data_IF_849169926322
#
_entry.id   IF_849169926322
#
_cell.length_a   1.000
_cell.length_b   1.000
_cell.length_c   1.000
_cell.angle_alpha   90.00
_cell.angle_beta   90.00
_cell.angle_gamma   90.00
#
_symmetry.space_group_name_H-M   'P 1'
#
loop_
_entity.id
_entity.type
_entity.pdbx_description
1 polymer ?
#
# COMPACT_ATOMS: atom_id res chain seq x y z
N UNK A 1 -76.80 -22.09 -20.58
CA UNK A 1 -75.13 -22.74 -19.80
C UNK A 1 -75.59 -22.94 -18.74
N UNK A 2 -75.04 -24.71 -18.24
CA UNK A 2 -75.08 -25.17 -16.95
C UNK A 2 -74.08 -24.43 -15.73
N UNK A 3 -74.98 -24.10 -14.85
CA UNK A 3 -74.30 -23.48 -13.52
C UNK A 3 -72.76 -24.87 -13.61
N UNK A 4 -73.45 -25.90 -13.71
CA UNK A 4 -71.98 -27.01 -13.08
C UNK A 4 -71.03 -26.56 -14.18
N UNK A 5 -70.90 -26.46 -15.44
CA UNK A 5 -70.05 -26.06 -16.51
C UNK A 5 -69.24 -25.07 -16.17
N UNK A 6 -70.00 -23.86 -15.57
CA UNK A 6 -68.83 -23.03 -15.25
C UNK A 6 -68.38 -22.65 -13.67
N UNK A 7 -68.84 -23.87 -12.85
CA UNK A 7 -67.98 -24.45 -11.53
C UNK A 7 -66.70 -25.59 -12.05
N UNK A 8 -67.26 -26.55 -12.60
CA UNK A 8 -65.88 -27.12 -13.14
C UNK A 8 -64.96 -26.26 -14.04
N UNK A 9 -64.75 -25.65 -14.76
CA UNK A 9 -63.83 -24.74 -15.64
C UNK A 9 -63.16 -23.92 -14.54
N UNK A 10 -63.97 -23.14 -13.53
CA UNK A 10 -63.49 -22.54 -12.90
C UNK A 10 -62.28 -22.99 -11.88
N UNK A 11 -62.72 -24.42 -11.59
CA UNK A 11 -62.19 -24.98 -10.96
C UNK A 11 -60.78 -25.66 -11.45
N UNK A 12 -60.73 -26.18 -12.51
CA UNK A 12 -59.76 -26.12 -13.29
C UNK A 12 -59.01 -25.32 -13.81
N UNK A 13 -59.54 -24.06 -14.09
CA UNK A 13 -58.71 -22.98 -14.37
C UNK A 13 -57.70 -22.38 -13.04
N UNK A 14 -58.15 -22.49 -11.68
CA UNK A 14 -57.47 -22.12 -10.28
C UNK A 14 -56.29 -23.34 -10.14
N UNK A 15 -56.93 -24.37 -10.29
CA UNK A 15 -55.90 -25.50 -10.74
C UNK A 15 -54.97 -25.13 -11.75
N UNK A 16 -54.95 -24.91 -12.53
CA UNK A 16 -53.94 -24.77 -13.97
C UNK A 16 -53.12 -23.41 -13.21
N UNK A 17 -53.64 -22.30 -12.32
CA UNK A 17 -52.90 -21.02 -12.10
C UNK A 17 -51.95 -21.58 -11.25
N UNK A 18 -52.24 -22.28 -9.96
CA UNK A 18 -51.38 -23.12 -9.00
C UNK A 18 -50.32 -23.91 -9.53
N UNK A 19 -51.07 -24.39 -10.62
CA UNK A 19 -49.57 -25.37 -11.05
C UNK A 19 -48.51 -24.37 -11.78
N UNK A 20 -49.07 -23.63 -12.38
CA UNK A 20 -48.14 -22.41 -13.17
C UNK A 20 -47.20 -21.64 -12.14
N UNK A 21 -47.81 -21.25 -11.19
CA UNK A 21 -47.59 -20.63 -9.70
C UNK A 21 -46.43 -21.40 -9.02
N UNK A 22 -46.42 -22.70 -8.96
CA UNK A 22 -45.57 -23.73 -8.44
C UNK A 22 -44.36 -23.80 -9.38
N UNK A 23 -44.49 -23.92 -10.71
CA UNK A 23 -43.48 -23.81 -11.85
C UNK A 23 -42.75 -22.62 -11.77
N UNK A 24 -43.28 -21.48 -11.47
CA UNK A 24 -42.62 -20.13 -11.55
C UNK A 24 -41.54 -20.11 -10.15
N UNK A 25 -42.37 -20.54 -8.81
CA UNK A 25 -41.46 -20.15 -7.97
C UNK A 25 -40.61 -21.51 -7.67
N UNK A 26 -40.26 -22.89 -8.54
CA UNK A 26 -39.20 -23.88 -8.44
C UNK A 26 -38.27 -23.60 -9.08
N UNK A 27 -38.32 -23.07 -10.47
CA UNK A 27 -37.42 -22.12 -11.34
C UNK A 27 -36.53 -21.16 -10.36
N UNK A 28 -37.55 -20.00 -10.13
CA UNK A 28 -36.75 -18.94 -9.18
C UNK A 28 -35.80 -19.47 -8.01
N UNK A 29 -36.24 -20.30 -7.23
CA UNK A 29 -35.40 -20.74 -6.15
C UNK A 29 -34.27 -21.20 -6.72
N UNK A 30 -34.27 -22.58 -7.41
CA UNK A 30 -33.45 -22.92 -8.25
C UNK A 30 -31.88 -22.13 -8.64
N UNK A 31 -32.74 -21.20 -9.61
CA UNK A 31 -31.61 -19.85 -10.24
C UNK A 31 -31.20 -19.12 -8.79
N UNK A 32 -31.98 -18.90 -7.57
CA UNK A 32 -30.98 -18.30 -6.59
C UNK A 32 -30.50 -18.85 -5.92
N UNK A 33 -30.11 -20.32 -6.20
CA UNK A 33 -29.36 -21.17 -5.53
C UNK A 33 -28.01 -21.46 -6.48
N UNK A 34 -28.13 -21.20 -8.01
CA UNK A 34 -27.37 -21.13 -9.09
C UNK A 34 -26.41 -19.78 -8.66
N UNK A 35 -27.08 -18.86 -8.95
CA UNK A 35 -26.54 -17.51 -9.05
C UNK A 35 -25.82 -17.42 -7.41
N UNK A 36 -26.33 -17.63 -6.57
CA UNK A 36 -25.38 -18.00 -5.52
C UNK A 36 -23.81 -18.45 -5.07
N UNK A 37 -24.00 -19.72 -5.72
CA UNK A 37 -22.80 -20.18 -6.03
C UNK A 37 -22.15 -19.65 -7.13
N UNK A 38 -22.26 -19.25 -8.14
CA UNK A 38 -21.36 -18.71 -9.07
C UNK A 38 -21.19 -17.01 -8.73
N UNK A 39 -21.95 -16.51 -7.45
CA UNK A 39 -21.57 -15.37 -7.10
C UNK A 39 -20.35 -15.76 -5.64
N UNK A 40 -20.23 -16.83 -5.16
CA UNK A 40 -19.55 -17.30 -4.17
C UNK A 40 -18.05 -17.57 -4.98
N UNK A 41 -18.41 -18.36 -5.91
CA UNK A 41 -17.04 -18.63 -6.64
C UNK A 41 -16.38 -17.48 -7.47
N UNK A 42 -16.57 -16.53 -7.88
CA UNK A 42 -16.27 -15.38 -7.88
C UNK A 42 -16.11 -14.43 -6.70
N UNK A 43 -16.32 -14.37 -5.82
CA UNK A 43 -15.81 -13.97 -4.41
C UNK A 43 -14.72 -14.60 -4.32
N UNK A 44 -14.41 -16.06 -4.32
CA UNK A 44 -13.19 -16.52 -4.32
C UNK A 44 -12.22 -16.43 -4.50
N UNK A 45 -12.82 -16.56 -5.40
CA UNK A 45 -10.97 -16.29 -6.94
C UNK A 45 -10.88 -14.90 -6.89
N UNK A 46 -12.10 -13.64 -6.21
CA UNK A 46 -11.21 -12.34 -6.36
C UNK A 46 -10.57 -12.29 -4.76
N UNK A 47 -11.12 -13.04 -3.71
CA UNK A 47 -10.04 -13.27 -2.73
C UNK A 47 -9.10 -13.45 -2.75
N UNK A 48 -8.87 -15.00 -3.50
CA UNK A 48 -7.58 -15.63 -3.86
C UNK A 48 -6.46 -14.53 -4.75
N UNK A 49 -6.94 -13.85 -5.57
CA UNK A 49 -6.04 -12.73 -6.39
C UNK A 49 -5.33 -11.21 -5.08
N UNK A 50 -6.67 -11.23 -4.41
CA UNK A 50 -5.92 -10.53 -3.40
C UNK A 50 -5.22 -11.01 -2.43
N UNK A 51 -5.25 -12.19 -2.00
CA UNK A 51 -4.21 -12.92 -0.61
C UNK A 51 -2.90 -13.22 -1.57
N UNK A 52 -3.06 -13.22 -3.17
CA UNK A 52 -1.61 -13.64 -3.90
C UNK A 52 -1.22 -12.30 -3.52
N UNK A 53 -1.60 -11.12 -4.35
CA UNK A 53 -1.24 -9.82 -3.98
C UNK A 53 -0.55 -9.49 -2.65
N UNK A 54 -1.23 -9.74 -1.99
CA UNK A 54 -0.82 -9.43 0.04
C UNK A 54 0.32 -9.97 -0.28
N UNK A 55 0.29 -11.66 -0.47
CA UNK A 55 1.58 -12.41 -0.22
C UNK A 55 3.13 -12.21 -1.09
N UNK A 56 2.61 -11.20 -2.19
CA UNK A 56 3.48 -10.82 -3.40
C UNK A 56 4.15 -9.58 -2.43
N UNK A 57 3.14 -8.60 -2.01
CA UNK A 57 3.53 -7.67 -1.39
C UNK A 57 4.32 -7.52 0.14
N UNK A 58 3.91 -8.72 0.77
CA UNK A 58 5.25 -8.63 1.98
C UNK A 58 6.27 -9.88 1.77
N UNK A 59 6.27 -10.67 0.58
CA UNK A 59 7.67 -10.69 0.21
C UNK A 59 8.62 -9.66 -0.64
N UNK A 60 7.76 -8.90 -1.00
CA UNK A 60 8.75 -7.55 -1.45
C UNK A 60 8.91 -6.91 -0.67
N UNK A 61 8.36 -6.64 0.64
CA UNK A 61 8.56 -6.01 2.18
C UNK A 61 9.99 -6.88 2.52
N UNK A 62 10.06 -8.27 3.05
CA UNK A 62 10.85 -8.59 3.29
C UNK A 62 12.32 -8.68 2.45
N UNK A 63 12.10 -8.38 0.80
CA UNK A 63 13.51 -8.46 0.59
C UNK A 63 14.12 -6.62 0.94
N UNK A 64 13.22 -6.24 0.59
CA UNK A 64 13.47 -4.54 1.14
C UNK A 64 13.75 -4.28 2.43
N UNK A 65 13.48 -5.23 3.45
CA UNK A 65 13.99 -5.05 4.39
C UNK A 65 15.53 -5.89 4.86
N UNK A 66 15.76 -6.96 3.81
CA UNK A 66 16.59 -7.53 4.46
C UNK A 66 17.56 -6.69 3.18
N UNK A 67 17.67 -6.32 2.41
CA UNK A 67 18.45 -5.88 1.42
C UNK A 67 18.79 -4.28 2.63
N UNK A 68 17.92 -3.64 3.33
CA UNK A 68 18.23 -2.38 4.06
C UNK A 68 19.14 -2.71 5.36
N UNK A 69 18.98 -4.13 6.38
CA UNK A 69 19.78 -4.73 6.61
C UNK A 69 20.99 -4.92 6.67
N UNK A 70 21.04 -5.57 5.35
CA UNK A 70 22.90 -5.73 5.22
C UNK A 70 23.14 -4.19 5.11
N UNK A 71 23.00 -3.10 3.66
CA UNK A 71 23.26 -1.84 3.86
C UNK A 71 23.64 -1.26 5.06
N UNK A 72 22.78 -1.43 6.56
CA UNK A 72 23.06 -1.05 7.63
C UNK A 72 24.27 -1.42 7.98
N UNK A 73 23.81 -2.49 8.04
CA UNK A 73 25.33 -3.59 8.68
C UNK A 73 26.94 -3.49 7.86
N UNK A 74 26.88 -3.12 6.89
CA UNK A 74 27.72 -2.60 6.16
C UNK A 74 28.12 -1.34 6.83
N UNK A 75 27.45 -0.57 7.25
CA UNK A 75 27.80 1.28 7.88
C UNK A 75 28.27 1.03 8.96
N UNK A 76 27.30 0.11 9.93
CA UNK A 76 27.83 -0.26 11.16
C UNK A 76 29.77 -0.92 11.20
N UNK A 77 29.82 -1.70 10.22
CA UNK A 77 31.25 -2.28 9.97
C UNK A 77 32.36 -0.97 9.77
N UNK A 78 31.87 -0.19 8.06
CA UNK A 78 32.77 0.75 8.06
C UNK A 78 33.02 1.98 8.94
N UNK A 79 32.47 2.84 10.05
CA UNK A 79 31.97 3.13 10.81
C UNK A 79 33.03 2.62 12.08
N UNK A 80 32.64 1.10 12.35
CA UNK A 80 33.28 0.82 13.66
C UNK A 80 35.30 0.53 13.11
N UNK A 81 35.02 0.10 11.54
CA UNK A 81 36.66 0.23 11.21
C UNK A 81 37.62 1.91 11.45
N UNK A 82 36.25 2.85 10.90
CA UNK A 82 37.01 4.36 11.00
C UNK A 82 37.21 4.63 12.27
N UNK A 83 35.96 4.21 13.57
CA UNK A 83 36.79 4.62 14.73
C UNK A 83 37.40 3.76 15.24
N UNK A 84 38.06 2.56 15.10
CA UNK A 84 39.08 1.54 15.32
C UNK A 84 40.68 2.48 15.10
N UNK A 85 40.67 2.73 13.45
CA UNK A 85 41.71 3.64 12.68
C UNK A 85 41.95 4.82 13.89
N UNK A 86 40.92 5.45 14.13
CA UNK A 86 41.08 7.17 14.45
C UNK A 86 41.70 6.66 15.65
N UNK A 87 41.30 5.53 16.68
CA UNK A 87 41.79 5.33 18.39
C UNK A 87 43.15 4.71 18.21
N UNK A 88 43.51 4.41 16.97
CA UNK A 88 44.58 3.59 16.67
C UNK A 88 45.68 4.78 16.34
N UNK A 89 45.54 5.82 16.10
CA UNK A 89 46.24 7.43 15.25
C UNK A 89 46.11 8.40 16.82
N UNK A 90 45.37 8.27 17.69
CA UNK A 90 44.93 8.96 18.60
C UNK A 90 46.26 8.12 19.66
N UNK A 91 46.20 6.93 20.08
CA UNK A 91 46.50 5.62 20.95
C UNK A 91 48.41 5.92 20.37
N UNK A 92 48.90 6.27 19.47
CA UNK A 92 50.15 6.43 18.34
C UNK A 92 50.82 7.01 19.14
N UNK A 93 52.09 6.68 20.31
CA UNK A 93 53.01 7.73 21.26
C UNK A 93 53.42 8.52 19.40
N UNK A 94 53.65 9.93 20.17
CA UNK A 94 54.64 10.71 19.04
C UNK A 94 56.02 10.55 19.81
N UNK A 95 56.10 9.14 18.76
CA UNK A 95 57.91 9.35 18.44
C UNK A 95 58.26 10.42 17.83
N UNK A 96 58.74 11.72 18.27
CA UNK A 96 59.89 12.11 17.99
C UNK A 96 61.09 11.61 17.23
N UNK A 97 61.03 11.88 16.17
CA UNK A 97 62.19 11.44 15.11
C UNK A 97 63.33 12.40 16.21
N UNK A 98 64.49 11.50 16.13
CA UNK A 98 65.66 12.81 16.29
C UNK A 98 65.84 13.73 14.98
N UNK A 99 66.39 14.78 15.57
CA UNK A 99 66.66 16.15 14.52
C UNK A 99 67.57 15.19 13.56
N UNK A 100 67.15 14.90 12.63
CA UNK A 100 68.30 15.26 11.38
C UNK A 100 68.83 15.91 11.08
N UNK A 101 69.44 16.65 11.59
CA UNK A 101 70.32 17.47 10.62
C UNK A 101 70.70 16.71 9.26
N UNK A 102 71.19 18.00 8.21
CA UNK A 102 71.63 17.26 7.08
C UNK A 102 70.68 17.12 5.86
N UNK A 103 69.87 17.49 5.76
CA UNK A 103 69.29 17.22 4.27
C UNK A 103 68.78 18.85 3.33
N UNK A 104 69.40 20.14 4.14
CA UNK A 104 69.74 21.51 3.65
C UNK A 104 70.22 21.26 1.85
N UNK A 105 70.17 20.65 0.83
CA UNK A 105 71.25 20.63 0.10
C UNK A 105 70.30 20.26 -1.17
N UNK A 106 68.92 20.33 -1.16
CA UNK A 106 68.05 20.80 -2.57
C UNK A 106 67.15 21.49 -2.83
N UNK A 107 67.73 22.76 -2.66
CA UNK A 107 67.59 23.74 -2.87
C UNK A 107 67.71 23.98 -4.17
N UNK A 108 66.40 23.30 -5.05
CA UNK A 108 67.23 23.64 -6.32
C UNK A 108 65.14 24.36 -6.84
N UNK A 109 65.14 25.33 -7.11
CA UNK A 109 64.23 25.92 -7.64
C UNK A 109 64.83 27.05 -8.62
N UNK A 110 64.35 27.51 -9.84
CA UNK A 110 62.95 27.62 -10.35
C UNK A 110 62.16 26.88 -11.18
N UNK A 111 60.84 27.16 -11.92
CA UNK A 111 59.96 28.20 -11.98
C UNK A 111 59.28 27.65 -11.83
N UNK A 112 58.34 28.36 -11.77
CA UNK A 112 56.62 28.44 -11.73
C UNK A 112 56.01 28.54 -12.94
N UNK A 113 55.38 27.53 -13.55
CA UNK A 113 54.56 27.63 -14.55
C UNK A 113 52.87 27.26 -14.10
N UNK A 114 51.72 27.88 -13.80
CA UNK A 114 50.19 27.11 -13.59
C UNK A 114 49.76 26.21 -14.58
N UNK A 115 48.92 25.46 -13.67
CA UNK A 115 48.96 24.01 -13.97
C UNK A 115 47.68 23.46 -15.20
N UNK A 116 48.40 22.30 -15.95
CA UNK A 116 47.46 21.75 -16.61
C UNK A 116 47.30 20.21 -16.20
N UNK A 117 45.83 21.08 -15.78
CA UNK A 117 44.85 19.36 -15.23
C UNK A 117 44.63 18.15 -16.45
N UNK A 118 44.55 17.20 -15.80
CA UNK A 118 44.49 16.38 -16.70
C UNK A 118 42.87 15.96 -16.27
N UNK A 119 42.04 16.28 -17.47
CA UNK A 119 40.62 16.62 -17.45
C UNK A 119 40.26 15.42 -17.20
N UNK A 120 40.21 15.12 -16.15
CA UNK A 120 38.60 13.80 -15.74
C UNK A 120 37.57 15.05 -16.22
N UNK A 121 36.11 14.15 -16.24
CA UNK A 121 34.69 14.94 -15.49
C UNK A 121 34.24 15.65 -16.84
N UNK A 122 33.65 14.85 -17.79
CA UNK A 122 32.38 15.14 -18.00
C UNK A 122 31.78 16.41 -18.27
N UNK A 123 31.44 16.84 -19.73
CA UNK A 123 30.44 18.55 -19.45
C UNK A 123 29.56 18.17 -18.65
N UNK A 124 29.35 18.30 -17.42
CA UNK A 124 28.55 19.09 -16.88
C UNK A 124 27.60 20.36 -18.18
N UNK A 125 26.61 20.13 -18.82
CA UNK A 125 26.08 20.67 -19.39
C UNK A 125 25.67 22.08 -19.50
N UNK A 126 26.91 22.84 -19.33
CA UNK A 126 26.50 24.50 -19.30
C UNK A 126 25.43 24.44 -20.01
N UNK A 127 23.81 24.95 -19.44
CA UNK A 127 23.10 25.48 -19.85
C UNK A 127 23.88 26.50 -20.77
N UNK A 128 23.52 26.96 -21.84
CA UNK A 128 23.76 27.90 -22.61
C UNK A 128 22.64 28.79 -22.25
N UNK A 129 23.03 29.98 -22.38
CA UNK A 129 21.91 31.11 -22.54
C UNK A 129 20.82 31.07 -23.63
N UNK A 130 21.27 30.71 -24.76
CA UNK A 130 20.31 30.17 -25.71
C UNK A 130 19.40 29.15 -25.13
N UNK A 131 19.83 27.98 -24.28
CA UNK A 131 18.69 27.27 -24.08
C UNK A 131 17.47 27.61 -22.59
N UNK A 132 18.03 28.84 -22.38
CA UNK A 132 17.26 29.45 -20.97
C UNK A 132 16.06 30.61 -22.15
N UNK A 133 16.28 30.58 -23.29
CA UNK A 133 15.66 31.44 -24.23
C UNK A 133 14.52 30.65 -24.83
N UNK A 134 15.38 29.48 -25.21
CA UNK A 134 14.09 28.20 -25.44
C UNK A 134 13.35 27.96 -24.49
N UNK A 135 13.69 28.00 -23.51
CA UNK A 135 12.43 27.94 -22.43
C UNK A 135 11.43 28.72 -21.63
N UNK A 136 12.02 30.19 -21.90
CA UNK A 136 11.07 31.36 -21.96
C UNK A 136 10.30 31.38 -22.95
N UNK A 137 10.43 31.45 -24.01
CA UNK A 137 9.62 31.16 -25.09
C UNK A 137 8.57 29.83 -25.76
N UNK A 138 9.21 28.64 -24.99
CA UNK A 138 8.00 27.60 -24.54
C UNK A 138 7.20 28.31 -23.39
N UNK A 139 7.14 28.81 -22.43
CA UNK A 139 6.76 29.08 -21.13
C UNK A 139 5.66 30.28 -21.59
N UNK A 140 6.34 31.45 -22.36
CA UNK A 140 5.06 32.71 -23.20
C UNK A 140 4.30 31.93 -24.08
N UNK A 141 4.16 30.49 -24.82
CA UNK A 141 3.75 29.81 -25.77
C UNK A 141 2.76 29.17 -24.65
N UNK A 142 2.34 29.19 -23.38
CA UNK A 142 1.42 28.49 -22.90
C UNK A 142 0.47 29.52 -22.26
N UNK A 143 -1.00 29.57 -22.83
CA UNK A 143 -2.12 30.47 -22.72
C UNK A 143 -2.04 30.46 -21.55
N UNK A 144 -2.08 31.74 -20.24
CA UNK A 144 -2.42 31.65 -18.91
C UNK A 144 -3.97 31.55 -18.71
N UNK A 145 -4.58 31.56 -19.44
CA UNK A 145 -6.06 31.04 -19.95
C UNK A 145 -6.62 29.50 -19.92
N UNK A 146 -5.38 28.73 -20.16
CA UNK A 146 -5.73 27.13 -20.41
C UNK A 146 -5.86 26.91 -19.07
N UNK A 147 -7.20 26.20 -18.95
CA UNK A 147 -7.40 25.59 -17.52
C UNK A 147 -6.24 24.52 -17.26
N UNK A 148 -5.64 23.92 -15.91
CA UNK A 148 -4.66 23.35 -15.91
C UNK A 148 -4.70 22.29 -16.62
N UNK A 149 -4.07 21.34 -16.70
CA UNK A 149 -4.07 19.73 -17.32
C UNK A 149 -4.40 19.18 -15.75
N UNK A 150 -5.73 18.15 -15.94
CA UNK A 150 -5.69 17.63 -14.68
C UNK A 150 -5.06 16.35 -14.14
N UNK A 151 -4.18 17.17 -13.53
CA UNK A 151 -3.14 15.65 -12.35
C UNK A 151 -4.18 14.89 -12.39
N UNK A 152 -3.61 13.83 -12.31
CA UNK A 152 -4.59 12.76 -11.72
C UNK A 152 -5.12 13.17 -10.54
N UNK A 153 -6.32 13.30 -10.25
CA UNK A 153 -7.10 13.49 -8.75
C UNK A 153 -7.01 11.81 -8.34
N UNK A 154 -5.78 12.40 -7.11
CA UNK A 154 -6.11 11.31 -6.07
C UNK A 154 -7.38 11.23 -5.21
N UNK A 155 -8.05 10.58 -5.68
CA UNK A 155 -9.66 10.03 -5.26
C UNK A 155 -9.77 10.28 -4.08
N UNK A 156 -9.68 11.20 -3.11
CA UNK A 156 -10.04 10.87 -1.74
C UNK A 156 -10.91 9.82 -1.54
N UNK A 157 -10.55 8.67 -0.62
CA UNK A 157 -11.72 7.90 -0.58
C UNK A 157 -12.80 7.88 -0.08
N UNK A 158 -13.86 8.00 -0.96
CA UNK A 158 -15.04 8.33 -0.49
C UNK A 158 -15.75 7.59 0.51
N UNK A 159 -16.18 8.30 1.48
CA UNK A 159 -17.10 8.09 2.78
C UNK A 159 -17.08 6.46 3.46
N UNK A 160 -16.51 6.30 4.27
CA UNK A 160 -16.37 5.36 5.02
C UNK A 160 -18.07 5.52 5.48
N UNK A 161 -18.98 4.46 5.06
CA UNK A 161 -20.10 4.06 6.03
C UNK A 161 -19.91 3.36 7.50
N UNK A 162 -19.95 4.50 8.57
CA UNK A 162 -19.79 4.14 9.52
C UNK A 162 -21.34 4.10 10.47
N UNK A 163 -22.21 2.85 10.02
CA UNK A 163 -23.08 2.05 9.94
C UNK A 163 -23.16 0.34 9.63
N UNK A 164 -21.90 -0.25 9.56
CA UNK A 164 -21.93 -1.69 9.55
C UNK A 164 -21.53 -1.98 10.75
N UNK A 165 -20.56 -0.99 11.90
CA UNK A 165 -20.51 -2.33 13.45
C UNK A 165 -21.42 -2.03 14.39
N UNK A 166 -22.30 -1.72 13.71
CA UNK A 166 -24.01 -2.10 15.01
C UNK A 166 -24.88 -3.34 14.19
N UNK A 167 -23.95 -3.59 13.49
CA UNK A 167 -25.21 -5.40 12.90
C UNK A 167 -24.27 -6.43 13.58
N UNK A 168 -23.38 -6.23 14.03
CA UNK A 168 -22.02 -7.51 14.40
C UNK A 168 -23.00 -7.95 15.79
N UNK A 169 -23.11 -6.86 16.86
CA UNK A 169 -23.54 -6.79 18.50
C UNK A 169 -24.48 -7.51 18.09
N UNK A 170 -25.16 -7.41 17.43
CA UNK A 170 -26.78 -8.60 18.04
C UNK A 170 -26.51 -9.68 17.52
N UNK A 171 -25.62 -10.14 17.24
CA UNK A 171 -25.82 -11.88 16.62
C UNK A 171 -25.23 -12.62 17.90
N UNK A 172 -24.23 -12.23 19.05
CA UNK A 172 -23.81 -12.92 20.21
C UNK A 172 -24.73 -12.70 21.09
N UNK A 173 -25.60 -11.89 21.49
CA UNK A 173 -26.72 -11.94 22.46
C UNK A 173 -27.81 -12.93 22.47
N UNK A 174 -27.59 -14.06 23.37
CA UNK A 174 -27.98 -15.21 23.05
C UNK A 174 -29.45 -14.79 23.72
N UNK A 175 -30.97 -15.35 23.43
CA UNK A 175 -31.99 -15.29 24.40
C UNK A 175 -31.44 -15.26 25.99
N UNK A 176 -31.91 -14.28 26.35
CA UNK A 176 -31.80 -14.19 27.74
C UNK A 176 -33.36 -14.72 28.30
N UNK A 177 -32.81 -15.93 28.93
CA UNK A 177 -33.47 -16.48 29.54
C UNK A 177 -33.65 -15.50 31.08
N UNK A 178 -35.45 -15.50 31.29
CA UNK A 178 -36.05 -14.69 32.56
C UNK A 178 -35.47 -15.21 33.87
N UNK A 179 -35.79 -14.21 34.57
CA UNK A 179 -36.36 -14.61 36.17
C UNK A 179 -35.41 -14.84 37.34
N UNK A 180 -34.13 -13.50 37.55
CA UNK A 180 -33.70 -13.56 38.72
C UNK A 180 -35.18 -12.88 39.68
N UNK A 181 -35.83 -13.24 40.47
CA UNK A 181 -37.11 -13.04 41.04
C UNK A 181 -37.23 -13.73 41.75
N UNK A 182 -36.85 -14.47 42.71
CA UNK A 182 -36.80 -14.67 43.85
C UNK A 182 -35.92 -14.60 45.10
N UNK A 183 -35.44 -13.85 45.44
CA UNK A 183 -34.61 -13.97 47.10
C UNK A 183 -35.94 -13.02 48.26
N UNK A 184 -36.55 -14.18 48.33
CA UNK A 184 -36.87 -14.07 49.88
C UNK A 184 -36.39 -14.16 50.93
N UNK A 185 -36.06 -13.05 51.11
CA UNK A 185 -34.90 -12.77 52.65
C UNK A 185 -36.11 -12.69 53.60
N UNK A 186 -36.13 -14.08 54.28
CA UNK A 186 -36.99 -14.36 55.63
C UNK A 186 -35.54 -14.07 56.73
N UNK A 187 -36.26 -13.29 57.66
CA UNK A 187 -35.52 -12.22 58.43
C UNK A 187 -35.07 -13.54 59.41
N UNK A 188 -34.04 -12.41 60.37
CA UNK A 188 -33.69 -12.65 61.16
C UNK A 188 -34.97 -12.53 62.69
N UNK A 189 -35.17 -13.55 63.64
CA UNK A 189 -34.90 -13.10 65.07
C UNK A 189 -35.01 -14.20 65.88
#
# INVERSE_FOLDING_TARGET
MSITAIALNGLLAVLLLVALAFGMRLERRLKALRDSHEGFAKAVADLDRAAMRAEQGLADLRAATDEAADTLGDRIAQAKALAAQLDERINRPIVTPPPATDRAERASRPVFDPPAEPAADQPRRRLKAEDFEKLLEREARIPRDAAPPTAPRVTAPKETPRSRARVDDDLFDGPDDGSSSNSTFRGRR
#
